data_IF_934881056873
#
_entry.id   IF_934881056873
#
_cell.length_a   1.000
_cell.length_b   1.000
_cell.length_c   1.000
_cell.angle_alpha   90.00
_cell.angle_beta   90.00
_cell.angle_gamma   90.00
#
_symmetry.space_group_name_H-M   'P 1'
#
loop_
_entity.id
_entity.type
_entity.pdbx_description
1 polymer ?
#
# COMPACT_ATOMS: atom_id res chain seq x y z
N UNK A 1 17.33 -27.69 -22.51
CA UNK A 1 16.94 -26.75 -22.89
C UNK A 1 17.13 -25.70 -23.54
N UNK A 2 16.60 -25.21 -24.64
CA UNK A 2 17.70 -23.54 -25.57
C UNK A 2 16.71 -22.76 -24.63
N UNK A 3 17.89 -21.58 -24.53
CA UNK A 3 17.21 -20.52 -23.86
C UNK A 3 17.42 -19.57 -24.75
N UNK A 4 15.99 -18.57 -24.57
CA UNK A 4 15.88 -18.02 -25.77
C UNK A 4 15.30 -16.54 -24.74
N UNK A 5 16.12 -15.25 -25.52
CA UNK A 5 15.33 -13.46 -25.42
C UNK A 5 14.27 -13.49 -26.28
N UNK A 6 13.04 -13.20 -25.28
CA UNK A 6 11.94 -12.64 -26.27
C UNK A 6 11.43 -11.48 -25.87
N UNK A 7 11.32 -10.29 -26.81
CA UNK A 7 10.81 -8.81 -26.35
C UNK A 7 9.64 -8.84 -26.54
N UNK A 8 8.99 -8.51 -26.10
CA UNK A 8 7.37 -8.65 -26.03
C UNK A 8 7.57 -7.57 -27.33
N UNK A 9 6.24 -8.10 -28.47
CA UNK A 9 5.91 -6.63 -29.27
C UNK A 9 4.37 -6.39 -28.85
N UNK A 10 3.97 -5.27 -28.53
CA UNK A 10 2.73 -4.80 -28.36
C UNK A 10 2.44 -5.74 -26.97
N UNK A 11 3.20 -5.49 -25.73
CA UNK A 11 2.62 -6.75 -24.91
C UNK A 11 2.52 -8.03 -24.82
N UNK A 12 2.64 -9.12 -26.01
CA UNK A 12 2.86 -9.94 -26.46
C UNK A 12 4.24 -10.87 -26.63
N UNK A 13 4.83 -12.16 -26.10
CA UNK A 13 5.66 -12.62 -26.60
C UNK A 13 4.98 -13.77 -27.81
N UNK A 14 5.08 -14.27 -28.59
CA UNK A 14 5.06 -15.57 -29.69
C UNK A 14 6.18 -16.41 -29.27
N UNK A 15 6.00 -17.26 -29.19
CA UNK A 15 6.94 -18.60 -28.82
C UNK A 15 6.34 -20.05 -29.81
N UNK A 16 7.24 -20.19 -30.58
CA UNK A 16 6.61 -21.48 -31.33
C UNK A 16 7.64 -22.79 -30.70
N UNK A 17 6.61 -23.70 -29.77
CA UNK A 17 6.85 -24.80 -29.20
C UNK A 17 6.10 -25.77 -29.79
N UNK A 18 7.67 -27.30 -30.13
CA UNK A 18 6.64 -28.05 -30.70
C UNK A 18 6.06 -29.00 -29.97
N UNK A 19 6.59 -29.12 -28.84
CA UNK A 19 6.52 -30.31 -27.31
C UNK A 19 7.40 -30.19 -26.23
N UNK A 20 6.81 -29.40 -25.33
CA UNK A 20 7.08 -29.59 -23.71
C UNK A 20 7.25 -29.01 -22.80
N UNK A 21 8.21 -28.36 -21.91
CA UNK A 21 7.54 -27.97 -20.72
C UNK A 21 8.12 -26.59 -21.44
N UNK A 22 8.00 -25.38 -20.86
CA UNK A 22 7.97 -23.77 -21.12
C UNK A 22 8.16 -23.51 -19.96
N UNK A 23 9.61 -23.13 -18.95
CA UNK A 23 10.19 -22.34 -18.35
C UNK A 23 10.51 -21.29 -18.64
N UNK A 24 9.48 -19.97 -17.98
CA UNK A 24 9.29 -18.86 -18.36
C UNK A 24 9.70 -17.85 -17.19
N UNK A 25 11.21 -16.87 -17.26
CA UNK A 25 11.65 -17.03 -15.60
C UNK A 25 11.49 -14.91 -16.58
N UNK A 26 11.04 -14.15 -15.65
CA UNK A 26 11.02 -12.77 -15.33
C UNK A 26 11.90 -12.28 -13.94
N UNK A 27 12.57 -11.70 -14.81
CA UNK A 27 13.45 -10.46 -13.60
C UNK A 27 12.97 -9.04 -13.28
N UNK A 28 12.23 -9.29 -12.15
CA UNK A 28 11.64 -8.33 -11.47
C UNK A 28 12.50 -7.00 -11.32
N UNK A 29 12.50 -5.87 -11.42
CA UNK A 29 12.93 -4.47 -11.30
C UNK A 29 12.55 -3.61 -10.34
N UNK A 30 12.67 -3.14 -9.26
CA UNK A 30 12.68 -2.22 -8.81
C UNK A 30 11.71 -0.89 -9.04
N UNK A 31 11.32 -0.08 -9.14
CA UNK A 31 10.91 1.12 -9.68
C UNK A 31 9.81 1.97 -8.95
N UNK A 32 10.51 3.65 -8.94
CA UNK A 32 9.70 4.35 -8.41
C UNK A 32 8.83 4.88 -9.59
N UNK A 33 7.55 5.64 -8.78
CA UNK A 33 6.72 5.97 -9.82
C UNK A 33 6.14 7.30 -8.81
N UNK A 34 5.28 7.96 -10.02
CA UNK A 34 4.96 9.40 -9.31
C UNK A 34 3.08 9.04 -9.27
N UNK A 35 2.69 8.99 -8.23
CA UNK A 35 1.08 9.08 -8.01
C UNK A 35 0.49 10.34 -9.09
N UNK A 36 -0.31 10.17 -9.04
CA UNK A 36 -1.63 11.70 -9.16
C UNK A 36 -1.53 13.02 -8.39
N UNK A 37 -1.59 12.44 -6.97
CA UNK A 37 -1.46 13.21 -6.06
C UNK A 37 -0.13 13.64 -5.81
N UNK A 38 0.62 13.62 -6.60
CA UNK A 38 2.48 13.87 -6.12
C UNK A 38 3.07 12.79 -5.87
N UNK A 39 2.41 12.16 -5.19
CA UNK A 39 2.94 11.05 -4.15
C UNK A 39 4.18 10.10 -4.89
N UNK A 40 4.78 9.11 -3.98
CA UNK A 40 5.62 8.16 -4.65
C UNK A 40 4.83 6.90 -4.07
N UNK A 41 4.81 5.89 -5.45
CA UNK A 41 4.84 4.56 -5.37
C UNK A 41 6.06 3.36 -5.61
N UNK A 42 6.16 2.30 -5.59
CA UNK A 42 7.01 1.62 -5.18
C UNK A 42 6.18 0.13 -5.93
N UNK A 43 7.06 -0.42 -7.13
CA UNK A 43 7.57 -1.90 -7.91
C UNK A 43 7.85 -2.28 -7.78
N UNK A 44 7.79 -3.71 -7.76
CA UNK A 44 8.93 -4.92 -8.19
C UNK A 44 8.34 -6.11 -9.16
N UNK A 45 9.01 -5.52 -10.10
CA UNK A 45 8.47 -6.17 -11.14
C UNK A 45 6.37 -6.06 -11.32
N UNK A 46 6.01 -7.40 -11.42
CA UNK A 46 4.26 -6.85 -11.17
C UNK A 46 3.84 -6.49 -9.98
N UNK A 47 4.80 -6.51 -9.25
CA UNK A 47 3.61 -6.61 -7.75
C UNK A 47 4.31 -4.68 -7.11
N UNK A 48 2.76 -4.20 -7.01
CA UNK A 48 2.76 -3.03 -6.00
C UNK A 48 2.89 -3.32 -4.83
N UNK A 49 3.90 -2.37 -4.27
CA UNK A 49 4.52 -2.72 -2.61
C UNK A 49 3.52 -1.54 -1.81
N UNK A 50 3.65 -2.30 -0.72
CA UNK A 50 3.32 -1.42 0.37
C UNK A 50 4.11 -1.34 1.48
N UNK A 51 3.86 -0.38 2.76
CA UNK A 51 4.41 -0.53 3.84
C UNK A 51 4.23 -1.72 4.47
N UNK A 52 5.22 -2.20 5.25
CA UNK A 52 5.31 -3.07 6.40
C UNK A 52 4.71 -2.52 7.71
N UNK A 53 2.94 -2.73 7.53
CA UNK A 53 2.75 -2.02 9.22
C UNK A 53 2.76 -3.53 10.39
N UNK A 54 2.97 -3.13 11.46
CA UNK A 54 2.60 -4.33 12.55
C UNK A 54 1.03 -3.69 12.55
N UNK A 55 0.54 -5.05 13.28
CA UNK A 55 -1.14 -4.37 13.23
C UNK A 55 -2.01 -5.31 14.37
N UNK A 56 -2.26 -4.42 15.33
CA UNK A 56 -3.42 -4.63 16.32
C UNK A 56 -4.62 -4.64 15.77
N UNK A 57 -5.11 -6.15 15.81
CA UNK A 57 -6.58 -6.41 15.28
C UNK A 57 -7.17 -6.74 16.96
N UNK A 58 -8.81 -6.19 16.68
CA UNK A 58 -9.70 -6.93 17.42
C UNK A 58 -10.56 -6.98 16.65
N UNK A 59 -11.71 -7.77 17.20
CA UNK A 59 -12.91 -7.94 16.90
C UNK A 59 -13.98 -6.59 16.92
N UNK A 60 -14.43 -6.23 16.21
CA UNK A 60 -15.53 -5.20 15.97
C UNK A 60 -17.03 -5.15 16.33
N UNK A 61 -16.97 -5.30 17.80
CA UNK A 61 -18.38 -5.86 18.32
C UNK A 61 -19.82 -5.02 18.40
N UNK A 62 -19.62 -4.12 17.15
CA UNK A 62 -20.21 -3.16 16.93
C UNK A 62 -20.59 -3.22 15.71
N UNK A 63 -20.24 -4.02 14.70
CA UNK A 63 -20.87 -4.53 13.33
C UNK A 63 -21.97 -5.32 13.48
N UNK A 64 -22.70 -5.43 13.21
CA UNK A 64 -24.48 -6.03 13.41
C UNK A 64 -24.55 -7.08 12.37
N UNK A 65 -23.50 -7.20 11.05
CA UNK A 65 -23.85 -7.87 10.09
C UNK A 65 -22.56 -9.18 9.97
N UNK A 66 -21.89 -9.13 11.14
CA UNK A 66 -20.95 -10.18 11.24
C UNK A 66 -21.43 -11.80 11.59
N UNK A 67 -20.71 -12.66 11.51
CA UNK A 67 -21.20 -13.62 12.39
C UNK A 67 -20.02 -14.53 12.31
N UNK A 68 -20.25 -15.64 13.01
CA UNK A 68 -19.27 -16.15 14.18
C UNK A 68 -18.10 -16.52 13.03
N UNK A 69 -18.63 -16.84 11.68
CA UNK A 69 -17.59 -17.73 10.77
C UNK A 69 -17.31 -16.45 9.65
N UNK A 70 -17.53 -15.30 10.13
CA UNK A 70 -17.09 -13.91 9.35
C UNK A 70 -17.62 -12.62 10.27
N UNK A 71 -16.57 -13.14 11.28
CA UNK A 71 -16.14 -11.87 12.08
C UNK A 71 -15.48 -10.27 11.35
N UNK A 72 -16.14 -9.21 11.98
CA UNK A 72 -15.84 -7.92 11.54
C UNK A 72 -14.41 -7.61 12.15
N UNK A 73 -13.34 -6.77 11.65
CA UNK A 73 -12.44 -6.53 12.50
C UNK A 73 -12.25 -5.07 12.40
N UNK A 74 -11.28 -4.44 13.78
CA UNK A 74 -10.88 -3.19 13.68
C UNK A 74 -9.33 -3.49 13.72
N UNK A 75 -8.54 -3.38 12.69
CA UNK A 75 -7.29 -2.92 12.23
C UNK A 75 -6.17 -2.04 12.37
N UNK A 76 -5.52 -1.66 13.59
CA UNK A 76 -5.05 -0.53 13.64
C UNK A 76 -3.18 -0.59 13.18
N UNK A 77 -2.76 0.67 13.08
CA UNK A 77 -1.08 0.44 13.14
C UNK A 77 -0.77 0.02 14.34
N UNK A 78 0.39 -0.67 14.81
CA UNK A 78 0.97 -1.12 16.03
C UNK A 78 2.59 0.10 15.75
N UNK A 79 3.09 0.23 14.77
CA UNK A 79 3.98 0.38 14.29
C UNK A 79 3.98 1.75 13.22
N UNK A 80 5.64 2.70 13.58
CA UNK A 80 5.60 4.08 12.62
C UNK A 80 4.64 3.64 10.96
N UNK A 81 4.13 4.56 10.12
CA UNK A 81 3.87 4.21 9.24
C UNK A 81 3.80 6.04 8.26
N UNK A 82 3.41 7.01 9.29
CA UNK A 82 4.00 8.32 8.63
C UNK A 82 5.45 8.64 7.83
N UNK A 83 5.90 8.16 7.11
CA UNK A 83 7.05 8.06 6.43
C UNK A 83 7.26 9.13 4.92
N UNK A 84 8.13 9.85 4.33
CA UNK A 84 8.52 10.66 3.12
C UNK A 84 9.66 9.92 2.87
N UNK A 85 9.48 9.78 1.06
CA UNK A 85 10.65 9.15 0.82
C UNK A 85 10.97 9.70 -0.75
N UNK A 86 12.17 9.77 -1.01
CA UNK A 86 13.12 10.48 -2.17
C UNK A 86 12.18 9.96 -3.51
N UNK A 87 11.75 8.78 -3.82
CA UNK A 87 11.97 7.98 -5.18
C UNK A 87 13.40 8.08 -6.05
N UNK A 88 14.16 8.08 -4.92
CA UNK A 88 15.70 7.56 -5.79
C UNK A 88 16.68 6.38 -4.74
N UNK A 89 15.91 5.88 -3.74
CA UNK A 89 16.27 5.19 -3.21
C UNK A 89 16.59 3.58 -3.16
N UNK A 90 18.12 3.64 -2.92
CA UNK A 90 18.96 2.10 -3.46
C UNK A 90 17.88 0.96 -2.36
N UNK A 91 17.25 0.03 -3.23
CA UNK A 91 16.93 -0.97 -2.66
C UNK A 91 17.59 -2.34 -1.62
N UNK A 92 17.72 -2.81 -0.87
CA UNK A 92 17.93 -4.15 -0.36
C UNK A 92 16.98 -5.12 -0.85
N UNK A 93 16.88 -6.24 -1.84
CA UNK A 93 15.58 -6.78 -1.65
C UNK A 93 17.03 -8.47 -1.02
N UNK A 94 15.78 -8.62 -0.13
CA UNK A 94 15.18 -9.92 0.70
C UNK A 94 14.49 -10.90 0.12
N UNK A 95 14.69 -12.08 -0.53
CA UNK A 95 14.06 -13.08 -0.98
C UNK A 95 13.38 -13.98 0.38
N UNK A 96 12.46 -14.49 0.67
CA UNK A 96 12.49 -15.51 1.72
C UNK A 96 12.25 -17.00 0.73
N UNK A 97 12.65 -17.83 1.54
CA UNK A 97 12.23 -19.38 1.46
C UNK A 97 10.89 -19.21 0.48
N UNK A 98 10.94 -19.50 -0.49
CA UNK A 98 9.63 -20.53 -0.98
C UNK A 98 8.66 -21.08 -0.17
N UNK A 99 7.59 -20.91 0.19
CA UNK A 99 6.62 -21.68 0.92
C UNK A 99 5.37 -22.03 -0.02
N UNK A 100 4.78 -23.13 0.25
CA UNK A 100 3.81 -23.82 -0.48
C UNK A 100 2.32 -23.16 0.22
N UNK A 101 2.27 -22.31 1.29
CA UNK A 101 1.70 -20.96 1.56
C UNK A 101 1.33 -20.34 1.09
N UNK A 102 -0.31 -19.73 0.51
CA UNK A 102 -0.66 -18.83 -0.04
C UNK A 102 0.06 -17.68 0.31
N UNK A 103 0.57 -16.34 -0.82
CA UNK A 103 0.86 -15.25 -0.23
C UNK A 103 0.00 -13.87 0.78
N UNK A 104 -1.14 -14.84 1.16
CA UNK A 104 -1.74 -13.92 2.03
C UNK A 104 -1.22 -14.38 3.55
N UNK A 105 -0.83 -15.65 3.71
CA UNK A 105 -0.11 -16.22 4.66
C UNK A 105 1.30 -16.11 4.60
N UNK A 106 2.15 -15.93 3.84
CA UNK A 106 3.35 -15.72 4.24
C UNK A 106 3.70 -14.51 3.11
N UNK A 107 4.81 -14.12 3.09
CA UNK A 107 5.98 -12.82 2.68
C UNK A 107 6.85 -13.39 1.60
N UNK A 108 6.67 -13.10 0.48
CA UNK A 108 7.39 -13.95 -0.59
C UNK A 108 8.94 -13.37 -0.77
N UNK A 109 9.19 -12.14 -0.73
CA UNK A 109 10.36 -11.29 -0.33
C UNK A 109 9.84 -9.58 0.09
N UNK A 110 10.77 -9.08 0.57
CA UNK A 110 11.20 -8.06 1.91
C UNK A 110 11.62 -7.44 0.75
N UNK A 111 11.77 -5.80 0.85
CA UNK A 111 12.35 -4.43 0.31
C UNK A 111 13.01 -3.82 1.05
N UNK A 112 14.31 -3.30 1.76
CA UNK A 112 14.20 -2.23 2.57
C UNK A 112 14.69 -0.94 1.53
N UNK A 113 14.34 0.40 2.21
CA UNK A 113 14.75 1.34 1.77
C UNK A 113 14.93 2.40 2.56
N UNK A 114 15.43 3.55 2.85
CA UNK A 114 15.58 4.77 3.37
C UNK A 114 14.89 5.33 2.96
N UNK A 115 13.66 5.84 4.31
CA UNK A 115 12.54 6.78 3.98
C UNK A 115 13.63 7.86 5.43
N UNK A 116 12.39 9.08 5.68
CA UNK A 116 12.37 9.78 6.68
C UNK A 116 11.09 10.19 7.47
N UNK A 117 11.07 10.17 8.50
CA UNK A 117 9.98 10.36 9.46
C UNK A 117 9.06 11.70 8.97
N UNK A 118 7.73 11.29 9.09
CA UNK A 118 7.51 12.89 8.72
C UNK A 118 6.75 13.21 9.52
N UNK A 119 7.18 13.90 10.23
CA UNK A 119 6.26 14.62 11.92
C UNK A 119 5.05 15.10 11.20
N UNK A 120 4.12 15.58 12.26
CA UNK A 120 2.88 15.77 12.47
C UNK A 120 1.77 15.38 11.15
N UNK A 121 2.02 14.04 10.32
CA UNK A 121 1.68 13.72 9.69
C UNK A 121 0.71 12.38 10.17
N UNK A 122 -0.37 12.90 10.93
CA UNK A 122 -1.46 11.87 11.64
C UNK A 122 -2.79 11.53 11.03
N UNK A 123 -2.67 10.57 11.45
CA UNK A 123 -4.24 9.90 10.63
C UNK A 123 -5.08 10.93 11.18
N UNK A 124 -6.47 11.06 10.09
CA UNK A 124 -7.51 11.68 10.49
C UNK A 124 -8.45 10.96 10.82
N UNK A 125 -9.21 11.65 11.72
CA UNK A 125 -11.16 10.86 11.71
C UNK A 125 -12.07 11.22 10.96
N UNK A 126 -12.41 10.42 10.21
CA UNK A 126 -13.59 10.98 9.40
C UNK A 126 -14.74 11.02 9.86
N UNK A 127 -15.36 11.93 9.87
CA UNK A 127 -17.06 11.50 10.37
C UNK A 127 -18.11 10.95 9.40
N UNK A 128 -18.49 10.20 9.60
CA UNK A 128 -19.67 9.89 8.30
C UNK A 128 -20.76 10.47 8.85
N UNK A 129 -21.56 10.96 7.79
CA UNK A 129 -22.61 11.70 8.17
C UNK A 129 -23.59 10.52 8.14
N UNK A 130 -24.54 10.21 9.32
CA UNK A 130 -25.49 9.68 9.28
C UNK A 130 -26.61 10.34 8.36
N UNK A 131 -26.52 9.72 6.91
CA UNK A 131 -28.24 9.98 6.39
C UNK A 131 -28.79 9.40 6.74
N UNK A 132 -29.77 9.11 7.87
CA UNK A 132 -31.30 9.10 8.16
C UNK A 132 -31.61 8.70 6.09
N UNK A 133 -31.96 7.26 6.36
CA UNK A 133 -32.59 6.86 5.02
C UNK A 133 -33.75 7.35 5.11
N UNK A 134 -34.57 8.21 4.68
CA UNK A 134 -35.32 8.94 4.57
C UNK A 134 -36.21 8.94 2.92
N UNK A 135 -36.71 7.56 2.88
CA UNK A 135 -37.14 7.46 1.22
C UNK A 135 -35.73 7.21 0.24
N UNK A 136 -35.51 6.09 -0.18
CA UNK A 136 -34.89 5.56 -1.45
C UNK A 136 -34.32 6.04 -2.38
N UNK A 137 -33.85 7.45 -2.13
CA UNK A 137 -33.35 8.40 -3.26
C UNK A 137 -31.69 7.94 -3.43
N UNK A 138 -30.63 8.14 -3.81
CA UNK A 138 -29.65 7.75 -3.83
C UNK A 138 -28.23 8.91 -3.23
N UNK A 139 -27.44 8.23 -3.13
CA UNK A 139 -26.30 9.27 -2.25
C UNK A 139 -26.02 10.13 -3.47
N UNK A 140 -25.95 11.29 -3.18
CA UNK A 140 -25.46 12.56 -3.83
C UNK A 140 -23.72 12.53 -3.21
N UNK A 141 -22.92 12.17 -4.47
CA UNK A 141 -21.27 12.08 -3.93
C UNK A 141 -20.82 13.14 -3.65
N UNK A 142 -21.68 14.49 -3.65
CA UNK A 142 -20.73 15.60 -3.98
C UNK A 142 -20.78 16.35 -3.07
N UNK A 143 -20.80 15.38 -0.99
CA UNK A 143 -20.82 15.76 -0.04
C UNK A 143 -19.64 15.42 0.72
N UNK A 144 -18.53 14.93 -0.01
CA UNK A 144 -17.82 14.65 0.80
C UNK A 144 -16.26 15.30 1.14
N UNK A 145 -16.90 16.95 1.72
CA UNK A 145 -15.75 17.71 2.13
C UNK A 145 -14.97 17.44 3.20
N UNK A 146 -13.67 17.35 2.58
CA UNK A 146 -12.58 17.16 3.40
C UNK A 146 -12.18 17.90 4.64
N UNK A 147 -12.81 17.50 5.99
CA UNK A 147 -12.91 19.20 6.95
C UNK A 147 -14.55 18.18 7.74
N UNK A 148 -15.58 17.89 7.24
CA UNK A 148 -16.88 17.97 8.27
C UNK A 148 -16.63 16.55 8.78
N UNK A 149 -16.62 16.56 10.00
CA UNK A 149 -16.95 15.99 11.53
C UNK A 149 -17.45 14.53 11.57
N UNK A 150 -16.75 13.58 12.55
CA UNK A 150 -17.29 12.30 12.16
C UNK A 150 -17.92 11.80 13.80
N UNK A 151 -18.61 11.04 13.49
CA UNK A 151 -19.59 10.26 14.47
C UNK A 151 -19.17 9.22 15.18
N UNK A 152 -18.03 8.22 14.85
CA UNK A 152 -17.44 7.17 14.70
C UNK A 152 -15.63 7.43 15.30
N UNK A 153 -15.58 7.43 16.85
CA UNK A 153 -14.37 7.37 16.95
C UNK A 153 -13.39 6.49 16.51
N UNK A 154 -13.76 5.12 16.11
CA UNK A 154 -13.36 4.21 15.13
C UNK A 154 -12.95 4.47 13.64
N UNK A 155 -13.42 4.97 13.16
CA UNK A 155 -13.12 5.55 11.70
C UNK A 155 -11.47 6.52 11.33
N UNK A 156 -10.51 6.08 11.62
CA UNK A 156 -9.07 6.76 11.01
C UNK A 156 -8.73 6.34 9.74
N UNK A 157 -8.21 7.40 9.18
CA UNK A 157 -7.63 6.96 7.51
C UNK A 157 -6.86 7.71 7.50
N UNK A 158 -6.34 7.54 6.54
CA UNK A 158 -4.72 8.19 6.07
C UNK A 158 -5.30 9.18 5.87
N UNK A 159 -4.29 10.31 6.03
CA UNK A 159 -4.59 11.86 5.37
C UNK A 159 -4.17 12.10 3.75
N UNK A 160 -4.54 13.22 3.28
CA UNK A 160 -4.06 13.72 2.20
C UNK A 160 -2.89 13.43 1.61
N UNK A 161 -1.94 13.25 0.88
CA UNK A 161 -0.67 13.42 0.68
C UNK A 161 -0.74 15.31 0.86
N UNK A 162 0.84 15.55 1.54
CA UNK A 162 0.85 16.93 2.28
C UNK A 162 1.75 17.66 0.85
N UNK A 163 1.70 18.96 1.06
CA UNK A 163 2.44 19.93 0.22
C UNK A 163 3.94 19.54 0.50
N UNK A 164 4.68 20.15 -0.69
CA UNK A 164 6.02 20.01 -0.69
C UNK A 164 6.64 20.90 0.37
N UNK A 165 5.69 21.56 0.95
CA UNK A 165 6.07 22.96 2.11
C UNK A 165 6.36 22.22 3.46
N UNK A 166 4.17 21.60 3.85
CA UNK A 166 4.53 20.39 4.96
C UNK A 166 5.88 19.74 5.06
N UNK A 167 6.19 19.31 3.79
CA UNK A 167 6.95 17.89 4.07
C UNK A 167 8.42 18.40 4.09
N UNK A 168 8.64 19.30 3.59
CA UNK A 168 10.40 20.26 4.25
C UNK A 168 9.94 21.03 5.83
N UNK A 169 9.00 21.04 5.65
CA UNK A 169 9.13 21.83 7.47
C UNK A 169 8.90 20.67 8.57
N UNK A 170 8.53 19.69 8.30
CA UNK A 170 8.10 18.30 8.96
C UNK A 170 8.95 17.10 8.89
N UNK A 171 9.94 17.55 8.06
CA UNK A 171 11.07 16.35 7.54
C UNK A 171 12.01 15.92 9.04
N UNK A 172 11.65 14.91 9.49
CA UNK A 172 12.04 14.22 10.48
C UNK A 172 14.06 13.49 10.24
N UNK A 173 13.67 12.67 10.99
CA UNK A 173 15.05 11.61 11.15
C UNK A 173 14.84 10.75 10.01
N UNK A 174 16.18 10.06 9.72
CA UNK A 174 16.14 8.86 8.47
C UNK A 174 15.64 7.49 9.44
N UNK A 175 15.03 6.76 8.19
CA UNK A 175 15.46 5.70 8.98
C UNK A 175 14.94 4.31 8.18
N UNK A 176 15.07 3.30 8.17
CA UNK A 176 15.02 2.40 7.34
C UNK A 176 13.84 1.51 7.44
N UNK A 177 12.95 1.59 6.59
CA UNK A 177 11.45 0.83 6.02
C UNK A 177 11.77 -0.45 5.36
N UNK A 178 10.33 -1.06 5.74
CA UNK A 178 10.27 -2.49 4.97
C UNK A 178 9.12 -2.80 3.89
N UNK A 179 9.14 -2.69 2.79
CA UNK A 179 8.24 -2.97 2.10
C UNK A 179 7.66 -4.37 1.21
N UNK A 180 6.57 -4.36 1.26
CA UNK A 180 6.06 -5.93 1.00
C UNK A 180 4.94 -5.29 -0.14
N UNK A 181 4.84 -7.52 -0.70
CA UNK A 181 3.58 -6.93 -1.63
C UNK A 181 2.48 -6.83 -1.30
N UNK A 182 1.52 -5.69 -1.50
CA UNK A 182 0.41 -5.08 -1.65
C UNK A 182 -0.61 -6.33 -0.90
N UNK A 183 -0.83 -7.67 -1.17
CA UNK A 183 -1.43 -8.37 -0.77
C UNK A 183 -1.01 -9.64 0.55
N UNK A 184 -0.04 -9.11 1.03
CA UNK A 184 0.95 -9.59 2.36
C UNK A 184 0.53 -8.74 3.66
N UNK A 185 -0.48 -7.72 3.34
CA UNK A 185 -0.86 -6.57 4.53
C UNK A 185 -2.20 -6.23 4.84
N UNK A 186 -2.62 -6.01 5.93
CA UNK A 186 -3.96 -5.24 5.77
C UNK A 186 -3.89 -4.04 6.05
N UNK A 187 -3.42 -3.19 6.48
CA UNK A 187 -3.06 -1.94 6.37
C UNK A 187 -1.82 -1.64 4.94
N UNK A 188 -2.75 -0.97 4.11
CA UNK A 188 -2.28 -1.03 2.54
C UNK A 188 -1.84 0.33 2.33
N UNK A 189 -0.45 1.03 3.03
CA UNK A 189 0.09 2.34 2.57
C UNK A 189 0.57 2.11 1.72
N UNK A 190 0.11 2.60 0.21
CA UNK A 190 1.37 2.31 -0.80
C UNK A 190 1.81 3.84 -1.44
N UNK A 191 1.14 4.66 -0.99
CA UNK A 191 1.88 5.96 -1.60
C UNK A 191 2.35 7.13 -0.55
N UNK A 192 3.53 7.30 -0.92
CA UNK A 192 4.23 7.90 0.51
C UNK A 192 4.67 9.67 -0.18
N UNK A 193 4.50 10.55 0.51
CA UNK A 193 4.71 11.92 0.35
C UNK A 193 6.29 11.95 0.00
N UNK A 194 6.32 12.63 -1.01
CA UNK A 194 7.87 12.64 -1.95
C UNK A 194 8.88 14.11 -1.31
N UNK A 195 9.85 13.44 -0.73
CA UNK A 195 11.14 14.69 -0.15
C UNK A 195 11.46 14.93 -1.55
N UNK A 196 12.48 16.31 -1.52
CA UNK A 196 13.47 16.57 -2.57
C UNK A 196 15.48 16.47 -1.48
N UNK A 197 16.07 15.62 -2.21
CA UNK A 197 17.25 16.39 -1.83
C UNK A 197 17.96 17.38 -2.26
N UNK A 198 18.33 17.83 -1.27
CA UNK A 198 19.36 19.22 -1.68
C UNK A 198 20.32 19.04 -2.31
#
# INVERSE_FOLDING_TARGET
GKKCSCDPLNGYAEIQVKTCTLDISFKPVFKSHMSVDGGIYYTYGPFLLALKIDENCSVDTKEKRQTADFPAYNIYPASPWNYAVSGWEAPEIIMNESSEKPMWSYVPFEIKIKARVLENWELVRIKRAEKEFENGEGIDEKQVECGASVVDEDNLVTPKIPSADFVKENLGEEREITLVPYGCTNIRLTVFPKYFIK
#
